data_IF_089259133280
#
_entry.id   IF_089259133280
#
_cell.length_a   1.000
_cell.length_b   1.000
_cell.length_c   1.000
_cell.angle_alpha   90.00
_cell.angle_beta   90.00
_cell.angle_gamma   90.00
#
_symmetry.space_group_name_H-M   'P 1'
#
loop_
_entity.id
_entity.type
_entity.pdbx_description
1 polymer ?
#
# COMPACT_ATOMS: atom_id res chain seq x y z
N UNK A 1 -66.47 24.76 59.29
CA UNK A 1 -66.16 23.09 58.18
C UNK A 1 -65.07 23.92 57.49
N UNK A 2 -63.52 23.74 57.92
CA UNK A 2 -62.62 24.26 56.99
C UNK A 2 -61.82 22.99 57.02
N UNK A 3 -61.75 22.97 55.69
CA UNK A 3 -61.03 21.56 54.65
C UNK A 3 -59.70 22.61 54.55
N UNK A 4 -58.86 21.78 55.70
CA UNK A 4 -57.10 21.81 55.25
C UNK A 4 -56.58 21.21 53.94
N UNK A 5 -56.36 21.47 53.26
CA UNK A 5 -56.00 20.97 52.06
C UNK A 5 -54.23 20.90 52.36
N UNK A 6 -53.49 19.60 52.66
CA UNK A 6 -52.02 19.43 52.88
C UNK A 6 -51.71 19.17 51.15
N UNK A 7 -50.33 19.88 51.17
CA UNK A 7 -50.11 19.89 49.65
C UNK A 7 -48.23 18.87 50.00
N UNK A 8 -48.34 17.84 49.54
CA UNK A 8 -46.93 17.13 49.39
C UNK A 8 -45.67 17.74 48.95
N UNK A 9 -44.88 17.94 49.65
CA UNK A 9 -43.45 18.94 49.24
C UNK A 9 -42.74 17.42 48.57
N UNK A 10 -42.58 17.51 46.98
CA UNK A 10 -41.73 16.77 46.58
C UNK A 10 -40.39 17.14 46.84
N UNK A 11 -39.45 16.02 47.66
CA UNK A 11 -38.18 16.25 47.56
C UNK A 11 -37.65 15.53 46.30
N UNK A 12 -37.07 16.24 45.41
CA UNK A 12 -36.03 16.03 44.20
C UNK A 12 -34.81 15.84 44.75
N UNK A 13 -34.18 14.49 45.01
CA UNK A 13 -33.06 14.31 45.26
C UNK A 13 -32.69 13.95 43.99
N UNK A 14 -31.55 15.23 43.39
CA UNK A 14 -30.58 14.81 42.71
C UNK A 14 -29.51 13.84 42.91
N UNK A 15 -29.97 12.59 42.70
CA UNK A 15 -29.39 11.55 42.35
C UNK A 15 -28.10 11.93 41.02
N UNK A 16 -26.70 12.20 41.87
CA UNK A 16 -25.60 12.19 41.04
C UNK A 16 -25.06 10.75 40.69
N UNK A 17 -26.06 10.20 39.41
CA UNK A 17 -25.15 8.93 39.18
C UNK A 17 -24.18 9.10 37.99
N UNK A 18 -22.72 8.20 38.96
CA UNK A 18 -21.78 8.48 38.36
C UNK A 18 -21.96 7.73 36.78
N UNK A 19 -21.65 8.49 35.38
CA UNK A 19 -21.62 8.68 33.97
C UNK A 19 -20.77 7.55 33.96
N UNK A 20 -21.05 6.13 33.84
CA UNK A 20 -20.41 4.78 33.62
C UNK A 20 -20.07 5.19 32.38
N UNK A 21 -19.00 5.87 31.74
CA UNK A 21 -18.44 5.78 30.79
C UNK A 21 -17.59 4.75 30.40
N UNK A 22 -18.38 3.91 29.38
CA UNK A 22 -18.50 1.85 29.08
C UNK A 22 -16.65 2.94 28.84
N UNK A 23 -16.07 1.77 29.47
CA UNK A 23 -14.49 1.94 29.66
C UNK A 23 -14.49 0.97 28.02
N UNK A 24 -13.72 1.53 27.20
CA UNK A 24 -12.89 1.13 26.31
C UNK A 24 -12.18 -0.44 26.81
N UNK A 25 -12.15 -1.52 26.42
CA UNK A 25 -11.42 -2.38 26.62
C UNK A 25 -9.81 -1.55 26.26
N UNK A 26 -8.79 -1.97 27.17
CA UNK A 26 -7.34 -0.98 27.27
C UNK A 26 -6.79 -2.07 25.44
N UNK A 27 -7.20 -2.85 25.25
CA UNK A 27 -6.20 -3.41 23.45
C UNK A 27 -6.59 -2.77 22.82
N UNK A 28 -8.20 -2.29 22.50
CA UNK A 28 -8.77 -1.26 21.64
C UNK A 28 -8.09 0.14 21.02
N UNK A 29 -7.50 0.36 22.38
CA UNK A 29 -6.69 1.85 22.83
C UNK A 29 -4.98 1.80 22.74
N UNK A 30 -4.50 0.42 22.87
CA UNK A 30 -3.39 0.02 22.89
C UNK A 30 -3.01 -0.37 21.22
N UNK A 31 -3.83 -1.10 20.28
CA UNK A 31 -3.57 -1.46 18.86
C UNK A 31 -3.13 -0.37 18.20
N UNK A 32 -3.63 0.67 18.07
CA UNK A 32 -3.24 1.44 16.85
C UNK A 32 -1.72 2.26 17.46
N UNK A 33 -1.40 2.08 18.59
CA UNK A 33 -0.23 2.81 19.50
C UNK A 33 0.52 1.63 19.16
N UNK A 34 0.34 0.46 19.13
CA UNK A 34 1.57 -0.98 18.80
C UNK A 34 1.61 -0.63 17.48
N UNK A 35 0.45 -1.08 16.72
CA UNK A 35 0.80 -0.58 15.24
C UNK A 35 1.73 0.47 14.42
N UNK A 36 1.33 2.11 14.97
CA UNK A 36 2.23 2.79 14.94
C UNK A 36 3.71 2.49 15.17
N UNK A 37 3.92 2.27 16.14
CA UNK A 37 5.42 1.89 16.52
C UNK A 37 6.22 1.06 15.84
N UNK A 38 5.66 0.37 15.54
CA UNK A 38 6.50 -1.59 14.68
C UNK A 38 6.30 0.13 12.81
N UNK A 39 5.15 0.40 12.46
CA UNK A 39 5.40 0.66 11.53
C UNK A 39 6.68 1.83 11.63
N UNK A 40 6.70 2.48 12.63
CA UNK A 40 7.84 3.43 12.52
C UNK A 40 9.21 2.64 12.46
N UNK A 41 9.35 1.70 13.42
CA UNK A 41 10.22 0.84 13.77
C UNK A 41 10.77 0.03 12.11
N UNK A 42 9.56 -0.28 11.06
CA UNK A 42 9.90 -0.81 10.18
C UNK A 42 10.56 0.32 8.97
N UNK A 43 9.57 1.47 8.85
CA UNK A 43 10.34 2.79 7.98
C UNK A 43 12.01 2.65 8.46
N UNK A 44 12.11 2.74 9.65
CA UNK A 44 13.53 3.13 10.07
C UNK A 44 14.76 1.57 9.94
N UNK A 45 14.28 0.78 9.23
CA UNK A 45 14.88 -0.20 8.77
C UNK A 45 14.85 -1.28 9.85
N UNK A 46 14.12 -1.49 11.04
CA UNK A 46 14.53 -1.79 12.35
C UNK A 46 13.15 -3.16 12.14
N UNK A 47 13.01 -3.73 11.15
CA UNK A 47 12.26 -4.73 11.35
C UNK A 47 11.85 -5.11 12.03
N UNK A 48 12.80 -5.91 12.38
CA UNK A 48 13.07 -7.39 13.63
C UNK A 48 12.64 -6.48 15.34
N UNK A 49 12.40 -4.78 15.01
CA UNK A 49 12.11 -4.22 15.96
C UNK A 49 10.13 -4.15 16.04
N UNK A 50 10.13 -4.22 15.10
CA UNK A 50 9.00 -4.32 14.67
C UNK A 50 8.01 -5.12 14.70
N UNK A 51 8.64 -6.67 14.21
CA UNK A 51 7.87 -8.18 14.94
C UNK A 51 7.86 -7.83 16.25
N UNK A 52 8.90 -7.78 17.03
CA UNK A 52 9.06 -8.08 18.61
C UNK A 52 7.85 -7.06 19.38
N UNK A 53 7.49 -5.80 18.33
CA UNK A 53 6.52 -4.60 18.83
C UNK A 53 4.62 -5.40 19.01
N UNK A 54 4.76 -6.39 17.52
CA UNK A 54 3.31 -6.34 17.71
C UNK A 54 3.91 -8.07 18.34
N UNK A 55 4.35 -8.82 18.39
CA UNK A 55 4.64 -10.04 18.99
C UNK A 55 4.03 -9.86 20.44
N UNK A 56 4.48 -8.76 21.17
CA UNK A 56 4.64 -8.70 22.87
C UNK A 56 3.19 -8.18 22.79
N UNK A 57 2.65 -7.33 21.77
CA UNK A 57 1.51 -6.76 22.03
C UNK A 57 0.08 -8.41 21.77
N UNK A 58 0.65 -9.00 20.55
CA UNK A 58 -0.15 -10.25 20.48
C UNK A 58 0.56 -11.43 21.81
N UNK A 59 1.14 -11.42 22.31
CA UNK A 59 1.49 -11.87 23.71
C UNK A 59 0.43 -11.47 25.22
N UNK A 60 0.68 -10.42 24.86
CA UNK A 60 -0.29 -9.74 26.02
C UNK A 60 -1.30 -9.82 25.73
N UNK A 61 -2.29 -9.52 24.85
CA UNK A 61 -3.76 -9.68 24.38
C UNK A 61 -4.19 -10.82 23.63
N UNK A 62 -3.78 -11.93 23.88
CA UNK A 62 -4.36 -13.67 23.31
C UNK A 62 -6.07 -13.56 22.90
N UNK A 63 -6.18 -13.69 21.45
CA UNK A 63 -7.07 -14.66 21.36
C UNK A 63 -8.53 -13.02 20.93
N UNK A 64 -7.66 -12.04 21.32
CA UNK A 64 -8.47 -10.41 20.85
C UNK A 64 -8.32 -10.13 19.42
N UNK A 65 -9.04 -9.61 18.45
CA UNK A 65 -9.25 -9.49 17.14
C UNK A 65 -8.25 -8.96 16.89
N UNK A 66 -7.80 -8.19 17.46
CA UNK A 66 -6.10 -6.85 16.89
C UNK A 66 -5.05 -7.80 16.75
N UNK A 67 -4.67 -8.58 18.23
CA UNK A 67 -3.85 -9.95 17.99
C UNK A 67 -4.34 -10.51 16.47
N UNK A 68 -4.91 -11.06 16.44
CA UNK A 68 -5.18 -11.82 15.44
C UNK A 68 -4.56 -10.69 13.73
N UNK A 69 -5.15 -9.94 14.03
CA UNK A 69 -4.87 -8.93 12.98
C UNK A 69 -3.12 -8.81 12.43
N UNK A 70 -2.43 -8.90 13.50
CA UNK A 70 -1.05 -8.93 13.43
C UNK A 70 -0.64 -9.91 12.45
N UNK A 71 -0.90 -10.97 12.17
CA UNK A 71 -0.52 -11.91 10.78
C UNK A 71 -0.54 -10.77 9.82
N UNK A 72 -1.50 -10.25 9.54
CA UNK A 72 -0.93 -9.21 8.12
C UNK A 72 -0.48 -8.51 8.08
N UNK A 73 0.20 -7.81 9.46
CA UNK A 73 1.46 -6.54 9.29
C UNK A 73 2.70 -7.73 9.25
N UNK A 74 2.59 -8.62 10.14
CA UNK A 74 4.15 -9.30 10.16
C UNK A 74 4.03 -9.63 8.46
N UNK A 75 3.08 -9.91 7.97
CA UNK A 75 3.12 -10.47 6.21
C UNK A 75 3.97 -9.00 5.42
N UNK A 76 2.89 -7.94 5.90
CA UNK A 76 4.13 -6.53 4.82
C UNK A 76 5.25 -6.23 5.08
N UNK A 77 5.57 -6.34 6.49
CA UNK A 77 7.32 -6.41 6.96
C UNK A 77 7.85 -7.49 6.27
N UNK A 78 7.36 -8.62 6.05
CA UNK A 78 8.15 -9.79 4.89
C UNK A 78 8.14 -9.60 3.53
N UNK A 79 7.26 -8.74 3.11
CA UNK A 79 7.51 -8.57 1.85
C UNK A 79 7.92 -7.44 0.99
N UNK A 80 7.87 -6.24 2.19
CA UNK A 80 8.52 -5.35 1.95
C UNK A 80 10.31 -5.24 1.32
N UNK A 81 10.24 -4.56 0.25
CA UNK A 81 11.63 -5.07 -0.31
C UNK A 81 12.73 -4.05 0.37
N UNK A 82 12.65 -3.64 1.42
CA UNK A 82 13.52 -2.41 2.34
C UNK A 82 14.00 -3.37 3.21
N UNK A 83 13.44 -4.62 3.42
CA UNK A 83 14.00 -5.56 4.60
C UNK A 83 14.89 -6.62 4.20
N UNK A 84 15.95 -6.24 3.78
CA UNK A 84 17.19 -6.72 3.11
C UNK A 84 17.33 -8.06 4.18
N UNK A 85 17.33 -8.13 5.19
CA UNK A 85 17.79 -8.78 6.41
C UNK A 85 16.80 -10.62 6.84
N UNK A 86 15.30 -9.95 6.79
CA UNK A 86 14.71 -10.77 7.57
C UNK A 86 13.89 -11.29 6.59
N UNK A 87 13.42 -10.26 5.20
CA UNK A 87 12.44 -10.22 4.69
C UNK A 87 12.18 -11.71 3.24
N UNK A 88 11.64 -11.80 3.16
CA UNK A 88 11.29 -13.13 2.27
C UNK A 88 9.66 -13.08 1.64
N UNK A 89 9.91 -12.99 0.33
CA UNK A 89 9.00 -12.66 -0.42
C UNK A 89 7.69 -14.53 -0.70
N UNK A 90 8.77 -15.58 -0.38
CA UNK A 90 8.11 -17.04 -0.10
C UNK A 90 6.83 -16.99 0.93
N UNK A 91 8.01 -16.07 2.63
CA UNK A 91 7.68 -16.04 3.59
C UNK A 91 6.16 -15.32 4.29
N UNK A 92 6.48 -14.18 3.58
CA UNK A 92 5.49 -13.30 3.78
C UNK A 92 4.07 -13.52 2.73
N UNK A 93 4.70 -14.26 1.58
CA UNK A 93 3.01 -15.09 0.99
C UNK A 93 2.60 -15.90 2.13
N UNK A 94 3.41 -16.76 2.38
CA UNK A 94 3.14 -17.97 3.49
C UNK A 94 2.32 -17.24 4.82
N UNK A 95 2.40 -16.36 5.04
CA UNK A 95 1.43 -15.17 6.42
C UNK A 95 0.31 -14.65 5.59
N UNK A 96 0.00 -14.18 4.37
CA UNK A 96 -0.87 -14.02 3.55
C UNK A 96 -1.79 -14.83 3.97
N UNK A 97 -1.13 -16.08 3.05
CA UNK A 97 -1.93 -17.71 3.46
C UNK A 97 -2.62 -17.75 4.83
N UNK A 98 -2.02 -17.69 5.60
CA UNK A 98 -2.37 -17.72 6.89
C UNK A 98 -3.70 -17.15 7.18
N UNK A 99 -3.41 -15.77 7.10
CA UNK A 99 -3.77 -14.88 7.32
C UNK A 99 -5.21 -14.96 6.45
N UNK A 100 -5.57 -15.22 5.29
CA UNK A 100 -6.51 -15.41 4.64
C UNK A 100 -7.51 -16.78 5.02
N UNK A 101 -6.51 -17.55 5.64
CA UNK A 101 -7.38 -19.36 5.60
C UNK A 101 -7.91 -19.09 6.79
N UNK A 102 -7.36 -18.10 7.67
CA UNK A 102 -8.58 -17.58 9.02
C UNK A 102 -10.10 -16.96 9.02
N UNK A 103 -11.30 -17.23 9.29
CA UNK A 103 -12.26 -17.00 8.54
C UNK A 103 -12.79 -15.28 9.65
N UNK A 104 -12.03 -15.41 10.84
CA UNK A 104 -12.16 -14.33 11.87
C UNK A 104 -11.46 -13.22 11.68
N UNK A 105 -10.60 -13.12 10.52
CA UNK A 105 -9.93 -11.63 10.18
C UNK A 105 -10.26 -10.80 9.08
N UNK A 106 -11.17 -9.89 9.43
CA UNK A 106 -11.96 -8.71 8.76
C UNK A 106 -11.26 -7.61 8.20
N UNK A 107 -10.77 -7.11 9.20
CA UNK A 107 -10.13 -5.86 8.77
C UNK A 107 -9.34 -5.52 7.79
N UNK A 108 -8.42 -5.91 7.54
CA UNK A 108 -7.54 -6.19 6.18
C UNK A 108 -7.11 -7.18 5.53
N UNK A 109 -8.54 -7.66 5.01
CA UNK A 109 -9.00 -8.78 4.02
C UNK A 109 -8.61 -8.74 2.63
N UNK A 110 -9.24 -7.26 2.25
CA UNK A 110 -9.30 -7.05 0.88
C UNK A 110 -7.79 -6.49 0.50
N UNK A 111 -7.26 -5.70 1.22
CA UNK A 111 -6.03 -5.92 1.27
C UNK A 111 -4.94 -7.08 1.11
N UNK A 112 -4.93 -7.87 2.17
CA UNK A 112 -4.46 -8.74 1.88
C UNK A 112 -4.63 -9.88 0.86
N UNK A 113 -5.74 -9.72 -0.36
CA UNK A 113 -6.02 -10.93 -1.45
C UNK A 113 -5.40 -9.48 -2.45
N UNK A 114 -5.26 -8.44 -2.40
CA UNK A 114 -4.91 -7.57 -3.51
C UNK A 114 -3.16 -7.49 -3.13
N UNK A 115 -2.48 -7.39 -1.60
CA UNK A 115 -1.31 -7.74 -1.90
C UNK A 115 -0.92 -9.23 -1.94
N UNK A 116 -1.33 -10.26 -1.98
CA UNK A 116 -1.20 -11.71 -2.60
C UNK A 116 -1.01 -11.75 -4.12
N UNK A 117 -2.13 -11.28 -4.52
CA UNK A 117 -2.41 -11.51 -5.75
C UNK A 117 -0.82 -10.77 -6.37
N UNK A 118 -0.17 -9.53 -6.06
CA UNK A 118 0.69 -8.97 -6.42
C UNK A 118 1.77 -9.67 -6.11
N UNK A 119 1.89 -10.22 -4.65
CA UNK A 119 3.08 -10.76 -4.88
C UNK A 119 3.65 -12.13 -5.15
N UNK A 120 2.35 -12.60 -5.74
CA UNK A 120 2.64 -14.07 -6.90
C UNK A 120 3.18 -13.59 -7.87
N UNK A 121 2.85 -12.35 -8.81
CA UNK A 121 3.04 -12.05 -9.55
C UNK A 121 4.37 -11.04 -9.41
N UNK A 122 5.32 -10.90 -8.59
CA UNK A 122 6.29 -10.50 -8.67
C UNK A 122 7.07 -11.55 -8.45
N UNK A 123 7.08 -12.60 -7.69
CA UNK A 123 7.53 -13.74 -7.82
C UNK A 123 7.58 -14.69 -9.20
N UNK A 124 6.28 -14.47 -9.97
CA UNK A 124 6.75 -14.96 -11.07
C UNK A 124 7.58 -13.91 -11.93
N UNK A 125 7.52 -12.47 -12.39
CA UNK A 125 8.63 -11.73 -12.67
C UNK A 125 10.09 -11.76 -12.31
N UNK A 126 10.15 -12.54 -11.02
CA UNK A 126 11.68 -12.74 -10.06
C UNK A 126 12.05 -14.08 -10.88
N UNK A 127 11.04 -15.10 -10.79
CA UNK A 127 11.28 -16.58 -11.40
C UNK A 127 12.28 -15.94 -13.19
N UNK A 128 10.91 -15.51 -13.86
CA UNK A 128 11.48 -15.14 -15.42
C UNK A 128 12.33 -14.57 -15.83
N UNK A 129 12.75 -13.66 -14.67
CA UNK A 129 14.48 -12.72 -14.74
C UNK A 129 15.85 -13.67 -14.72
N UNK A 130 14.93 -14.53 -13.21
CA UNK A 130 16.46 -15.86 -13.42
C UNK A 130 16.37 -16.61 -14.38
N UNK A 131 15.42 -17.37 -14.52
CA UNK A 131 15.13 -18.16 -16.18
C UNK A 131 15.97 -17.83 -17.80
N UNK A 132 15.56 -16.58 -17.79
CA UNK A 132 16.17 -15.63 -18.76
C UNK A 132 17.78 -16.31 -19.24
N UNK A 133 18.41 -17.36 -20.11
CA UNK A 133 19.69 -17.45 -20.15
C UNK A 133 20.71 -16.06 -20.41
N UNK A 134 21.30 -15.93 -19.90
CA UNK A 134 22.08 -14.77 -19.94
C UNK A 134 22.47 -14.54 -22.12
N UNK A 135 21.69 -14.18 -22.23
CA UNK A 135 21.17 -13.07 -23.51
C UNK A 135 22.59 -12.82 -24.23
N UNK A 136 23.60 -13.43 -24.69
CA UNK A 136 24.32 -12.74 -25.28
C UNK A 136 23.88 -11.70 -25.57
N UNK A 137 24.92 -10.60 -24.78
CA UNK A 137 24.26 -9.13 -24.49
C UNK A 137 24.96 -8.98 -25.57
N UNK A 138 25.95 -8.85 -26.76
CA UNK A 138 26.38 -8.78 -27.89
C UNK A 138 24.84 -8.76 -28.88
N UNK A 139 24.51 -10.32 -28.93
CA UNK A 139 23.45 -10.40 -30.34
C UNK A 139 22.31 -9.35 -29.95
N UNK A 140 21.63 -8.57 -28.82
CA UNK A 140 20.83 -8.02 -27.82
C UNK A 140 21.25 -6.18 -28.74
N UNK A 141 22.61 -6.40 -28.05
CA UNK A 141 23.00 -4.94 -28.13
C UNK A 141 23.06 -4.25 -30.17
N UNK A 142 23.32 -5.37 -30.65
CA UNK A 142 23.47 -5.38 -31.96
C UNK A 142 22.15 -4.82 -32.25
N UNK A 143 21.24 -5.93 -31.96
CA UNK A 143 20.19 -5.54 -32.74
C UNK A 143 19.50 -4.19 -32.40
N UNK A 144 19.77 -3.86 -30.85
CA UNK A 144 18.88 -2.80 -30.55
C UNK A 144 19.42 -1.37 -31.18
N UNK A 145 21.21 -1.42 -31.27
CA UNK A 145 21.46 -0.47 -32.37
C UNK A 145 21.42 -0.44 -33.66
N UNK A 146 20.89 -1.32 -33.83
CA UNK A 146 20.60 -1.50 -35.30
C UNK A 146 19.23 -0.63 -35.76
N UNK A 147 18.10 -1.07 -34.54
CA UNK A 147 17.04 -0.69 -34.10
C UNK A 147 17.25 1.10 -34.04
N UNK A 148 17.59 1.44 -33.12
CA UNK A 148 17.78 2.90 -32.93
C UNK A 148 18.54 3.58 -34.18
N UNK A 149 19.16 2.76 -34.78
CA UNK A 149 20.07 3.45 -36.27
C UNK A 149 19.15 3.75 -37.06
N UNK A 150 18.15 2.72 -37.39
CA UNK A 150 16.58 2.96 -37.68
C UNK A 150 16.27 3.73 -37.40
N UNK A 151 15.64 4.26 -36.39
CA UNK A 151 14.81 4.94 -35.60
C UNK A 151 15.46 6.73 -36.02
N UNK A 152 16.60 6.73 -35.37
CA UNK A 152 17.30 7.79 -36.03
C UNK A 152 17.30 8.04 -37.84
N UNK A 153 17.24 7.43 -38.51
CA UNK A 153 17.51 7.86 -39.60
C UNK A 153 15.98 8.39 -40.23
N UNK A 154 14.76 7.27 -39.61
CA UNK A 154 13.68 7.27 -39.96
C UNK A 154 13.03 9.37 -39.07
N UNK A 155 13.57 9.08 -38.46
CA UNK A 155 13.89 10.63 -37.55
C UNK A 155 14.57 11.87 -38.13
N UNK A 156 15.52 11.90 -38.70
CA UNK A 156 16.03 12.64 -40.04
C UNK A 156 15.40 12.81 -41.33
N UNK A 157 14.79 11.70 -41.55
CA UNK A 157 13.83 11.79 -43.06
C UNK A 157 12.91 12.14 -42.75
N UNK A 158 11.51 12.05 -41.01
CA UNK A 158 10.53 12.91 -41.45
C UNK A 158 11.09 14.37 -40.47
N UNK A 159 12.33 14.92 -39.99
CA UNK A 159 12.58 16.01 -39.80
C UNK A 159 12.84 16.83 -41.06
N UNK A 160 13.45 16.55 -42.34
CA UNK A 160 13.43 16.54 -43.64
C UNK A 160 12.41 17.12 -44.53
N UNK A 161 11.17 16.12 -44.21
CA UNK A 161 10.31 16.08 -44.95
C UNK A 161 9.51 17.71 -43.92
N UNK A 162 9.14 17.74 -43.05
CA UNK A 162 8.50 19.08 -42.17
C UNK A 162 9.62 20.24 -42.48
N UNK A 163 10.63 20.23 -42.59
CA UNK A 163 11.33 20.84 -42.88
C UNK A 163 10.81 21.72 -44.79
N UNK A 164 10.71 20.86 -45.50
CA UNK A 164 10.38 21.19 -46.55
C UNK A 164 9.21 21.81 -46.49
N UNK A 165 8.10 21.12 -46.38
CA UNK A 165 6.40 21.70 -45.77
C UNK A 165 6.28 22.73 -45.18
N UNK A 166 6.74 23.15 -44.34
CA UNK A 166 7.28 24.60 -43.60
C UNK A 166 7.60 25.02 -44.67
N UNK A 167 8.85 25.03 -45.14
CA UNK A 167 8.97 26.44 -46.12
C UNK A 167 8.20 26.48 -47.70
N UNK A 168 7.48 25.11 -48.08
CA UNK A 168 6.35 25.32 -49.10
C UNK A 168 5.37 26.13 -48.70
N UNK A 169 5.04 25.99 -47.38
CA UNK A 169 3.37 26.41 -46.33
C UNK A 169 3.80 28.32 -46.00
N UNK A 170 5.56 28.52 -45.84
CA UNK A 170 5.59 29.87 -46.45
C UNK A 170 5.90 30.85 -47.34
N UNK A 171 5.97 29.99 -48.37
CA UNK A 171 6.14 30.46 -50.02
C UNK A 171 4.56 30.59 -50.44
N UNK A 172 3.54 29.87 -49.65
CA UNK A 172 1.91 30.04 -49.69
C UNK A 172 1.59 31.03 -49.27
N UNK A 173 2.02 31.22 -47.91
CA UNK A 173 1.72 32.16 -47.09
C UNK A 173 1.76 33.56 -47.29
N UNK A 174 3.27 33.62 -48.25
CA UNK A 174 3.78 34.81 -48.71
C UNK A 174 3.13 35.00 -50.30
N UNK A 175 2.38 34.12 -50.74
CA UNK A 175 2.07 34.20 -52.06
C UNK A 175 0.11 34.67 -51.97
N UNK A 176 -0.11 34.15 -50.70
CA UNK A 176 -1.63 34.53 -50.41
C UNK A 176 -1.92 35.86 -49.68
N UNK A 177 -0.73 36.47 -49.04
CA UNK A 177 -0.19 37.76 -48.49
C UNK A 177 -0.29 39.01 -49.25
N UNK A 178 0.45 38.72 -50.57
CA UNK A 178 0.11 39.68 -51.77
C UNK A 178 -0.17 38.52 -53.22
N UNK A 179 -2.36 38.92 -52.66
CA UNK A 179 -2.91 38.50 -54.12
C UNK A 179 -2.65 40.04 -55.02
N UNK A 180 -2.35 39.45 -56.22
CA UNK A 180 -2.84 40.78 -56.89
C UNK A 180 -3.99 40.44 -57.45
#
# INVERSE_FOLDING_TARGET
>A
MIRKVLVPIILFVAACAPVNRLRTPAHETQWPIAVSRATLAADSGSYGNAERILATFAAENPGTREAREIVFWRAMFKLDPGNTTSGSLGEGLNLLNIYLADPSTVAYRAEAKVVRRLAITTQILQAKAMTLPARDTTIQKVSNEAEVAALRAELARTSAELARTSAELDRIKKRLANPN
#
